data_IF_592814147634
#
_entry.id   IF_592814147634
#
_cell.length_a   1.000
_cell.length_b   1.000
_cell.length_c   1.000
_cell.angle_alpha   90.00
_cell.angle_beta   90.00
_cell.angle_gamma   90.00
#
_symmetry.space_group_name_H-M   'P 1'
#
loop_
_entity.id
_entity.type
_entity.pdbx_description
1 polymer ?
#
# COMPACT_ATOMS: atom_id res chain seq x y z
N UNK A 1 -12.48 25.10 -51.76
CA UNK A 1 -13.12 24.62 -52.74
C UNK A 1 -12.78 23.24 -53.40
N UNK A 2 -13.23 22.07 -53.55
CA UNK A 2 -13.04 21.25 -53.68
C UNK A 2 -13.87 19.48 -53.00
N UNK A 3 -14.91 19.40 -52.83
CA UNK A 3 -15.68 18.58 -53.81
C UNK A 3 -15.25 17.35 -53.42
N UNK A 4 -15.74 15.95 -52.83
CA UNK A 4 -17.03 15.70 -52.72
C UNK A 4 -16.97 14.34 -52.58
N UNK A 5 -17.81 13.86 -51.44
CA UNK A 5 -18.42 12.05 -51.57
C UNK A 5 -16.81 10.96 -50.74
N UNK A 6 -17.43 10.04 -49.96
CA UNK A 6 -18.38 9.17 -50.51
C UNK A 6 -19.02 8.62 -49.22
N UNK A 7 -20.54 8.14 -49.12
CA UNK A 7 -21.41 7.65 -47.81
C UNK A 7 -20.71 6.08 -47.68
N UNK A 8 -21.33 5.80 -46.70
CA UNK A 8 -21.51 3.78 -46.63
C UNK A 8 -20.60 3.45 -45.30
N UNK A 9 -21.14 3.75 -44.18
CA UNK A 9 -21.39 2.09 -43.40
C UNK A 9 -22.14 2.71 -42.27
N UNK A 10 -23.47 2.19 -42.89
CA UNK A 10 -24.61 2.25 -42.03
C UNK A 10 -24.43 0.85 -41.94
N UNK A 11 -25.81 0.36 -40.93
CA UNK A 11 -25.75 -1.14 -40.26
C UNK A 11 -24.48 -2.16 -40.27
N UNK A 12 -24.40 -2.39 -38.53
CA UNK A 12 -24.84 -3.25 -37.82
C UNK A 12 -25.72 -2.75 -36.84
N UNK A 13 -27.00 -3.24 -37.41
CA UNK A 13 -28.17 -3.68 -36.35
C UNK A 13 -27.82 -5.30 -35.78
N UNK A 14 -28.35 -5.10 -34.37
CA UNK A 14 -28.65 -6.35 -34.16
C UNK A 14 -28.07 -7.12 -33.53
N UNK A 15 -27.81 -7.32 -31.80
CA UNK A 15 -27.64 -8.63 -31.27
C UNK A 15 -27.18 -8.41 -30.30
N UNK A 16 -27.50 -7.59 -28.88
CA UNK A 16 -26.83 -9.00 -27.74
C UNK A 16 -28.04 -7.91 -26.39
N UNK A 17 -29.24 -7.41 -26.96
CA UNK A 17 -30.09 -7.56 -25.74
C UNK A 17 -30.34 -8.64 -25.01
N UNK A 18 -30.45 -8.58 -23.40
CA UNK A 18 -30.56 -9.73 -22.62
C UNK A 18 -29.92 -10.91 -22.11
N UNK A 19 -29.10 -9.92 -20.90
CA UNK A 19 -28.87 -11.32 -19.99
C UNK A 19 -29.09 -10.50 -18.72
N UNK A 20 -30.01 -10.85 -18.33
CA UNK A 20 -30.24 -10.57 -16.34
C UNK A 20 -30.84 -11.86 -15.82
N UNK A 21 -29.50 -12.60 -15.86
CA UNK A 21 -30.15 -13.90 -14.34
C UNK A 21 -28.97 -13.48 -13.70
N UNK A 22 -28.72 -12.37 -12.88
CA UNK A 22 -27.93 -12.37 -11.43
C UNK A 22 -28.71 -13.21 -10.93
N UNK A 23 -27.90 -14.42 -10.08
CA UNK A 23 -28.42 -15.12 -9.29
C UNK A 23 -28.39 -14.37 -8.25
N UNK A 24 -29.22 -14.03 -7.13
CA UNK A 24 -28.98 -12.86 -5.68
C UNK A 24 -28.35 -14.24 -5.18
N UNK A 25 -27.36 -14.24 -5.18
CA UNK A 25 -26.64 -15.23 -4.03
C UNK A 25 -26.39 -14.00 -2.72
N UNK A 26 -27.69 -13.64 -2.21
CA UNK A 26 -27.17 -13.00 -0.76
C UNK A 26 -26.68 -14.33 0.33
N UNK A 27 -25.38 -15.20 0.01
CA UNK A 27 -25.31 -15.70 1.38
C UNK A 27 -23.82 -14.69 1.33
N UNK A 28 -24.48 -13.75 2.93
CA UNK A 28 -23.82 -13.05 3.41
C UNK A 28 -23.25 -13.77 4.34
N UNK A 29 -21.98 -14.00 4.79
CA UNK A 29 -21.80 -14.81 6.17
C UNK A 29 -22.33 -14.05 7.00
N UNK A 30 -22.51 -14.79 8.00
CA UNK A 30 -23.34 -13.83 9.48
C UNK A 30 -21.78 -13.51 10.11
N UNK A 31 -21.00 -12.71 9.67
CA UNK A 31 -19.65 -11.94 10.55
C UNK A 31 -20.66 -11.75 11.84
N UNK A 32 -20.07 -11.86 12.92
CA UNK A 32 -20.43 -10.77 13.97
C UNK A 32 -19.96 -9.28 13.60
N UNK A 33 -20.74 -8.65 14.23
CA UNK A 33 -20.26 -7.05 13.95
C UNK A 33 -18.82 -6.77 14.07
N UNK A 34 -18.04 -6.61 12.93
CA UNK A 34 -17.11 -6.38 13.19
C UNK A 34 -16.99 -5.07 13.75
N UNK A 35 -16.39 -4.68 14.60
CA UNK A 35 -16.18 -3.05 14.80
C UNK A 35 -15.71 -2.58 13.61
N UNK A 36 -16.87 -1.46 12.67
CA UNK A 36 -16.03 -0.78 11.53
C UNK A 36 -15.54 0.31 12.11
N UNK A 37 -14.10 0.25 12.18
CA UNK A 37 -13.07 0.62 11.82
C UNK A 37 -13.12 2.11 11.18
N UNK A 38 -13.44 3.15 11.72
CA UNK A 38 -13.84 4.29 11.32
C UNK A 38 -12.52 4.92 10.45
N UNK A 39 -12.47 5.69 9.57
CA UNK A 39 -11.82 5.95 8.61
C UNK A 39 -10.56 6.55 9.11
N UNK A 40 -9.96 6.17 10.20
CA UNK A 40 -9.00 6.52 11.06
C UNK A 40 -7.58 6.26 10.11
N UNK A 41 -7.23 6.78 9.39
CA UNK A 41 -5.53 6.43 8.90
C UNK A 41 -5.08 5.59 9.85
N UNK A 42 -4.64 4.44 9.48
CA UNK A 42 -3.66 3.61 10.36
C UNK A 42 -2.56 4.45 10.46
N UNK A 43 -2.25 4.39 11.99
CA UNK A 43 -1.17 4.93 12.10
C UNK A 43 0.43 3.95 11.39
N UNK A 44 1.87 4.47 10.95
CA UNK A 44 2.89 3.98 10.57
C UNK A 44 3.45 3.01 12.09
N UNK A 45 3.31 1.78 11.83
CA UNK A 45 3.13 0.83 12.90
C UNK A 45 4.87 0.10 12.46
N UNK A 46 5.57 0.58 11.91
CA UNK A 46 6.85 0.30 11.78
C UNK A 46 8.01 0.60 13.06
N UNK A 47 8.97 -0.09 13.26
CA UNK A 47 9.62 -0.04 14.67
C UNK A 47 11.24 1.08 14.61
N UNK A 48 11.57 1.16 15.39
CA UNK A 48 13.25 2.08 15.59
C UNK A 48 13.77 1.22 16.34
N UNK A 49 15.11 0.71 16.08
CA UNK A 49 16.18 0.37 16.86
C UNK A 49 16.70 1.77 17.60
N UNK A 50 16.73 2.37 17.81
CA UNK A 50 17.72 3.85 18.32
C UNK A 50 18.90 3.19 18.38
N UNK A 51 19.73 2.76 17.02
CA UNK A 51 20.97 2.61 16.97
C UNK A 51 21.71 3.55 17.07
N UNK A 52 23.29 3.55 17.75
CA UNK A 52 23.93 4.86 17.11
C UNK A 52 24.25 5.17 15.85
N UNK A 53 23.92 6.32 15.10
CA UNK A 53 24.56 7.14 14.08
C UNK A 53 24.58 8.39 14.17
N UNK A 54 25.84 8.87 13.57
CA UNK A 54 26.86 10.28 13.03
C UNK A 54 25.79 10.83 11.91
N UNK A 55 25.24 9.97 10.82
CA UNK A 55 24.65 10.38 9.63
C UNK A 55 23.44 9.79 9.17
N UNK A 56 22.75 9.95 8.40
CA UNK A 56 21.27 9.11 7.60
C UNK A 56 21.74 8.33 7.40
N UNK A 57 23.38 7.95 6.67
CA UNK A 57 23.74 6.94 5.98
C UNK A 57 24.14 5.75 6.53
N UNK A 58 24.27 6.01 7.74
CA UNK A 58 24.46 5.24 9.05
C UNK A 58 22.99 3.79 9.63
N UNK A 59 22.01 4.51 9.20
CA UNK A 59 21.33 4.00 9.22
C UNK A 59 20.13 3.01 8.10
N UNK A 60 19.99 1.86 8.14
CA UNK A 60 19.37 1.01 7.46
C UNK A 60 17.53 0.34 7.66
N UNK A 61 16.96 0.49 6.81
CA UNK A 61 15.45 -0.41 6.62
C UNK A 61 15.98 -1.51 6.81
N UNK A 62 15.32 -2.52 7.32
CA UNK A 62 15.60 -3.84 7.99
C UNK A 62 14.49 -4.39 8.69
N UNK A 63 14.20 -5.80 8.36
CA UNK A 63 13.02 -6.97 8.62
C UNK A 63 12.45 -7.38 7.17
N UNK A 64 11.82 -8.63 7.65
CA UNK A 64 11.31 -8.74 6.43
C UNK A 64 10.69 -8.30 5.71
N UNK A 65 9.99 -7.37 6.45
CA UNK A 65 8.62 -6.32 5.36
C UNK A 65 9.51 -4.89 5.50
N UNK A 66 10.49 -5.01 5.83
CA UNK A 66 10.88 -3.59 6.18
C UNK A 66 10.59 -2.46 7.07
N UNK A 67 10.15 -3.22 8.12
CA UNK A 67 9.15 -2.57 9.21
C UNK A 67 10.12 -1.55 10.03
N UNK A 68 11.63 -2.27 10.33
CA UNK A 68 12.76 -1.53 11.25
C UNK A 68 13.82 -0.94 10.56
N UNK A 69 13.24 0.66 11.57
CA UNK A 69 14.46 1.28 10.93
C UNK A 69 15.72 1.20 12.12
N UNK A 70 16.98 0.94 11.80
CA UNK A 70 18.42 0.31 12.71
C UNK A 70 19.61 1.17 11.87
N UNK A 71 20.22 0.72 12.93
CA UNK A 71 22.16 1.39 12.40
C UNK A 71 22.32 -0.14 12.05
N UNK A 72 23.48 0.51 10.67
CA UNK A 72 24.32 -0.37 10.09
C UNK A 72 25.35 -1.05 11.32
N UNK A 73 25.71 -0.68 12.28
CA UNK A 73 26.65 -1.11 13.30
C UNK A 73 25.74 -2.16 14.09
N UNK A 74 24.63 -2.21 13.95
CA UNK A 74 23.87 -3.23 14.27
C UNK A 74 24.06 -4.52 13.93
N UNK A 75 24.02 -5.47 14.99
CA UNK A 75 23.50 -7.14 14.71
C UNK A 75 22.29 -6.84 13.70
N UNK A 76 22.01 -7.70 12.61
CA UNK A 76 20.65 -7.57 11.93
C UNK A 76 19.43 -8.46 12.80
N UNK A 77 18.35 -7.45 13.02
CA UNK A 77 17.52 -8.16 13.79
C UNK A 77 16.57 -9.10 13.11
N UNK A 78 16.12 -10.12 13.55
CA UNK A 78 15.62 -11.16 12.64
C UNK A 78 13.71 -10.83 13.68
N UNK A 79 12.98 -10.41 12.40
CA UNK A 79 11.54 -10.37 12.48
C UNK A 79 10.59 -10.97 11.81
N UNK A 80 9.53 -11.30 12.32
CA UNK A 80 8.69 -12.35 11.34
C UNK A 80 8.70 -11.65 10.26
N UNK A 81 7.90 -12.82 8.85
CA UNK A 81 7.66 -12.35 7.53
C UNK A 81 6.16 -11.96 7.53
N UNK A 82 5.91 -11.22 8.51
CA UNK A 82 4.11 -11.02 8.31
C UNK A 82 3.80 -9.40 7.50
N UNK A 83 3.50 -9.56 6.68
CA UNK A 83 3.24 -8.29 5.89
C UNK A 83 2.09 -7.25 6.31
N UNK A 84 2.11 -5.90 6.41
CA UNK A 84 0.97 -5.12 7.01
C UNK A 84 1.36 -4.15 6.35
N UNK A 85 0.11 -3.36 6.10
CA UNK A 85 0.30 -1.98 5.09
C UNK A 85 0.55 -0.83 5.73
N UNK A 86 0.28 -1.18 7.31
CA UNK A 86 1.14 0.21 8.24
C UNK A 86 2.61 -0.07 7.77
N UNK A 87 3.54 -1.02 7.66
CA UNK A 87 4.95 -0.75 7.21
C UNK A 87 5.48 -0.23 6.26
N UNK A 88 4.43 0.41 5.50
CA UNK A 88 4.79 0.58 4.05
C UNK A 88 5.53 2.53 4.43
N UNK A 89 7.27 2.96 4.33
CA UNK A 89 7.08 3.92 4.64
C UNK A 89 7.16 5.01 3.55
N UNK A 90 6.80 4.66 2.42
CA UNK A 90 6.45 5.55 1.42
C UNK A 90 4.86 6.35 1.53
N UNK A 91 4.04 4.99 2.04
CA UNK A 91 2.71 5.51 1.87
C UNK A 91 2.39 6.56 3.44
N UNK A 92 3.48 6.46 4.12
CA UNK A 92 3.22 7.23 5.38
C UNK A 92 4.59 8.47 5.43
N UNK A 93 5.17 8.58 4.27
CA UNK A 93 5.86 9.68 3.68
C UNK A 93 7.24 9.91 4.77
N UNK A 94 7.07 8.47 5.32
CA UNK A 94 8.59 8.31 6.27
C UNK A 94 10.21 8.28 5.54
N UNK A 95 11.50 8.50 6.34
CA UNK A 95 12.74 8.20 6.26
C UNK A 95 13.16 7.45 7.54
N UNK A 96 13.91 6.54 6.94
CA UNK A 96 14.73 6.10 8.03
C UNK A 96 16.48 6.54 8.22
N UNK A 97 15.98 7.54 9.33
CA UNK A 97 17.35 8.23 9.05
C UNK A 97 17.75 8.60 10.54
N UNK A 98 19.38 9.53 10.81
CA UNK A 98 19.52 9.63 11.65
C UNK A 98 19.08 11.03 12.49
N UNK A 99 18.74 10.99 13.77
CA UNK A 99 18.01 11.89 14.44
C UNK A 99 18.22 11.71 16.11
N UNK A 100 19.19 12.94 16.12
CA UNK A 100 19.45 13.14 17.86
C UNK A 100 20.82 11.79 18.34
N UNK A 101 21.12 11.14 17.42
CA UNK A 101 22.39 10.41 17.06
C UNK A 101 21.92 9.11 17.43
N UNK A 102 20.41 8.66 16.74
CA UNK A 102 19.98 7.60 17.01
C UNK A 102 19.18 7.76 15.77
N UNK A 103 19.35 6.04 15.23
CA UNK A 103 18.47 5.64 13.73
C UNK A 103 16.60 5.61 14.09
N UNK A 104 16.23 6.68 13.60
CA UNK A 104 14.86 6.68 13.87
C UNK A 104 13.61 6.88 12.50
N UNK A 105 12.54 6.24 12.61
CA UNK A 105 11.64 6.88 11.48
C UNK A 105 11.32 8.35 11.81
N UNK A 106 11.61 9.12 10.48
CA UNK A 106 11.04 10.38 10.45
C UNK A 106 10.91 11.35 9.06
N UNK A 107 10.15 12.02 9.56
CA UNK A 107 9.68 13.18 8.04
C UNK A 107 10.91 13.99 7.62
#
# INVERSE_FOLDING_TARGET
MKSLSILFFSLFLVGCTNLPAVDNITDTPNVPPVPVVDEQQEEFCGSSTEGFCSIDGDCKTSGCSGQICGSRFEKELASTCEWRDCYSEQDYSLLCGCVNQKCQWHK
#
